data_IF_717089297600
#
_entry.id   IF_717089297600
#
_cell.length_a   1.000
_cell.length_b   1.000
_cell.length_c   1.000
_cell.angle_alpha   90.00
_cell.angle_beta   90.00
_cell.angle_gamma   90.00
#
_symmetry.space_group_name_H-M   'P 1'
#
loop_
_entity.id
_entity.type
_entity.pdbx_description
1 polymer ?
#
# COMPACT_ATOMS: atom_id res chain seq x y z
N UNK A 1 14.20 0.64 4.97
CA UNK A 1 14.94 0.37 3.53
C UNK A 1 14.37 1.41 2.50
N UNK A 2 15.20 3.03 1.76
CA UNK A 2 14.84 4.03 1.22
C UNK A 2 13.83 3.50 -0.25
N UNK A 3 12.93 4.25 -0.11
CA UNK A 3 12.15 3.54 -1.54
C UNK A 3 13.32 3.42 -2.92
N UNK A 4 14.22 4.09 -3.42
CA UNK A 4 15.16 4.03 -4.38
C UNK A 4 15.52 2.95 -4.48
N UNK A 5 16.37 2.21 -3.21
CA UNK A 5 17.04 1.09 -3.11
C UNK A 5 16.28 -0.01 -3.49
N UNK A 6 14.76 0.09 -3.93
CA UNK A 6 13.66 -0.92 -4.40
C UNK A 6 13.72 -1.21 -5.71
N UNK A 7 14.23 -0.25 -6.72
CA UNK A 7 14.53 -0.22 -7.97
C UNK A 7 15.49 -1.17 -8.72
N UNK A 8 16.34 -2.04 -7.95
CA UNK A 8 17.07 -2.88 -8.19
C UNK A 8 16.81 -4.41 -8.23
N UNK A 9 15.85 -4.07 -7.52
CA UNK A 9 14.85 -5.31 -7.17
C UNK A 9 13.81 -5.93 -8.31
N UNK A 10 13.80 -7.15 -8.32
CA UNK A 10 12.66 -7.86 -9.21
C UNK A 10 11.25 -7.10 -8.23
N UNK A 11 10.49 -6.73 -8.70
CA UNK A 11 9.05 -6.95 -7.95
C UNK A 11 7.59 -7.26 -9.03
N UNK A 12 7.15 -7.15 -7.67
CA UNK A 12 5.93 -7.86 -8.03
C UNK A 12 4.35 -6.81 -7.71
N UNK A 13 3.79 -6.54 -8.87
CA UNK A 13 2.19 -5.61 -8.63
C UNK A 13 1.25 -6.41 -8.92
N UNK A 14 0.08 -5.71 -8.18
CA UNK A 14 -1.07 -6.29 -8.74
C UNK A 14 -1.60 -5.45 -9.86
N UNK A 15 -2.73 -6.32 -10.03
CA UNK A 15 -3.42 -5.99 -12.17
C UNK A 15 -3.46 -4.15 -12.25
N UNK A 16 -3.65 -3.50 -13.06
CA UNK A 16 -4.04 -2.52 -13.87
C UNK A 16 -5.32 -2.50 -13.50
N UNK A 17 -5.64 -0.96 -12.48
CA UNK A 17 -6.62 -0.79 -12.00
C UNK A 17 -6.82 -0.71 -10.42
N UNK A 18 -5.75 -1.17 -10.03
CA UNK A 18 -5.61 -1.34 -8.24
C UNK A 18 -4.86 -0.02 -7.84
N UNK A 19 -5.37 1.10 -7.29
CA UNK A 19 -4.31 2.11 -6.53
C UNK A 19 -3.58 2.11 -6.59
N UNK A 20 -2.92 0.83 -5.53
CA UNK A 20 -2.00 0.28 -5.17
C UNK A 20 -0.98 0.40 -6.25
N UNK A 21 -1.19 -0.02 -7.17
CA UNK A 21 0.03 -0.22 -8.49
C UNK A 21 0.65 1.45 -8.75
N UNK A 22 -0.13 1.93 -8.97
CA UNK A 22 0.01 3.50 -9.42
C UNK A 22 0.95 4.31 -8.56
N UNK A 23 0.67 3.99 -6.67
CA UNK A 23 1.06 4.37 -5.54
C UNK A 23 2.45 3.95 -6.14
N UNK A 24 2.92 2.83 -6.51
CA UNK A 24 4.28 1.79 -6.04
C UNK A 24 4.65 2.50 -6.76
N UNK A 25 4.49 2.60 -8.27
CA UNK A 25 5.24 3.07 -9.38
C UNK A 25 5.54 4.68 -9.28
N UNK A 26 4.49 5.37 -8.72
CA UNK A 26 4.83 6.69 -8.06
C UNK A 26 6.31 6.53 -7.04
N UNK A 27 5.48 6.24 -6.43
CA UNK A 27 6.98 5.97 -4.91
C UNK A 27 8.34 5.29 -5.14
N UNK A 28 8.23 4.67 -5.93
CA UNK A 28 9.67 3.64 -6.36
C UNK A 28 10.45 4.67 -7.69
N UNK A 29 9.54 5.65 -7.93
CA UNK A 29 9.90 6.28 -9.07
C UNK A 29 10.24 5.58 -10.10
N UNK A 30 9.49 4.37 -10.57
CA UNK A 30 9.91 3.08 -11.72
C UNK A 30 9.49 4.17 -12.87
N UNK A 31 10.60 4.24 -13.75
CA UNK A 31 10.25 4.74 -15.15
C UNK A 31 9.08 3.72 -15.99
N UNK A 32 7.75 3.74 -16.20
CA UNK A 32 7.03 2.93 -16.86
C UNK A 32 7.86 1.97 -17.87
N UNK A 33 8.58 2.20 -18.39
CA UNK A 33 9.77 1.38 -19.32
C UNK A 33 10.80 0.83 -19.00
N UNK A 34 11.76 0.76 -17.93
CA UNK A 34 13.31 0.55 -17.93
C UNK A 34 12.85 -0.63 -16.88
N UNK A 35 12.15 -0.97 -16.18
CA UNK A 35 12.29 -2.30 -15.30
C UNK A 35 11.37 -3.06 -14.99
N UNK A 36 10.01 -2.92 -15.42
CA UNK A 36 9.06 -4.16 -15.78
C UNK A 36 9.66 -5.32 -16.56
N UNK A 37 9.75 -6.48 -16.20
CA UNK A 37 10.16 -7.54 -17.05
C UNK A 37 9.10 -7.61 -17.98
N UNK A 38 9.07 -7.11 -19.11
CA UNK A 38 8.60 -6.95 -20.02
C UNK A 38 7.49 -8.24 -20.34
N UNK A 39 8.05 -9.98 -19.93
CA UNK A 39 8.10 -11.27 -20.14
C UNK A 39 7.29 -11.78 -18.93
N UNK A 40 7.20 -10.91 -17.67
CA UNK A 40 5.50 -11.48 -16.98
C UNK A 40 4.90 -10.99 -16.44
N UNK A 41 3.67 -10.20 -17.05
CA UNK A 41 2.49 -10.02 -17.22
C UNK A 41 1.27 -11.11 -16.55
N UNK A 42 1.90 -10.92 -15.28
CA UNK A 42 1.33 -11.81 -14.20
C UNK A 42 0.44 -11.48 -13.94
N UNK A 43 -0.72 -11.02 -13.59
CA UNK A 43 -1.31 -10.05 -12.95
C UNK A 43 -1.85 -10.81 -11.78
N UNK A 44 -1.89 -10.61 -10.63
CA UNK A 44 -2.38 -11.11 -8.81
C UNK A 44 -3.78 -10.12 -8.39
N UNK A 45 -4.98 -10.40 -8.67
CA UNK A 45 -5.96 -9.75 -8.68
C UNK A 45 -5.90 -9.87 -6.73
N UNK A 46 -5.35 -10.38 -5.95
CA UNK A 46 -4.98 -10.46 -4.56
C UNK A 46 -3.87 -10.54 -3.85
N UNK A 47 -3.76 -10.05 -3.01
CA UNK A 47 -2.63 -9.65 -2.19
C UNK A 47 -2.04 -11.34 -1.48
N UNK A 48 -2.92 -11.99 -1.62
CA UNK A 48 -2.64 -13.66 -1.13
C UNK A 48 -1.65 -14.21 -2.27
N UNK A 49 -2.44 -14.30 -3.61
CA UNK A 49 -1.68 -14.54 -4.87
C UNK A 49 -0.41 -14.22 -5.09
N UNK A 50 -0.19 -12.62 -4.79
CA UNK A 50 0.87 -12.02 -5.22
C UNK A 50 1.83 -12.17 -4.16
N UNK A 51 1.63 -12.62 -2.86
CA UNK A 51 2.86 -13.09 -1.86
C UNK A 51 3.17 -14.49 -2.20
N UNK A 52 2.08 -15.09 -2.36
CA UNK A 52 2.71 -16.61 -2.59
C UNK A 52 3.43 -17.05 -4.46
N UNK A 53 3.31 -15.99 -5.33
CA UNK A 53 4.14 -15.74 -6.17
C UNK A 53 5.67 -15.28 -5.65
N UNK A 54 5.66 -14.47 -4.72
CA UNK A 54 6.73 -14.15 -3.91
C UNK A 54 7.42 -15.48 -3.51
N UNK A 55 6.77 -15.89 -2.78
CA UNK A 55 7.23 -17.23 -2.26
C UNK A 55 7.84 -17.90 -3.15
N UNK A 56 7.43 -18.60 -3.93
CA UNK A 56 7.76 -19.41 -4.83
C UNK A 56 8.75 -18.69 -5.96
N UNK A 57 8.45 -17.66 -6.72
CA UNK A 57 9.56 -17.47 -7.99
C UNK A 57 10.62 -16.10 -7.13
N UNK A 58 10.24 -15.56 -6.33
CA UNK A 58 11.81 -14.42 -5.85
C UNK A 58 11.01 -13.31 -5.91
N UNK A 59 11.63 -12.31 -5.03
CA UNK A 59 11.07 -10.74 -5.50
C UNK A 59 10.37 -10.15 -4.31
N UNK A 60 9.83 -8.65 -4.29
CA UNK A 60 9.79 -7.80 -4.00
C UNK A 60 8.08 -7.41 -3.88
N UNK A 61 7.22 -6.99 -2.94
CA UNK A 61 6.44 -6.50 -3.05
C UNK A 61 6.10 -4.94 -2.25
N UNK A 62 4.80 -4.35 -2.50
CA UNK A 62 4.66 -3.45 -1.54
C UNK A 62 2.97 -3.80 -1.15
N UNK A 63 3.17 -4.02 0.27
CA UNK A 63 1.52 -4.17 0.73
C UNK A 63 1.28 -3.48 2.14
N UNK A 64 -0.02 -2.59 1.94
CA UNK A 64 -1.05 -1.64 3.07
C UNK A 64 -0.29 -1.97 4.68
N UNK A 65 -0.32 -1.61 5.22
CA UNK A 65 0.09 -1.85 6.39
C UNK A 65 -1.38 -2.38 7.60
N UNK A 66 -2.70 -2.71 7.02
CA UNK A 66 -3.66 -3.21 7.54
C UNK A 66 -3.38 -4.55 6.76
N UNK A 67 -3.20 -4.74 5.53
CA UNK A 67 -2.71 -6.49 4.75
C UNK A 67 -1.39 -6.75 5.50
N UNK A 68 -0.63 -5.95 6.33
CA UNK A 68 0.51 -6.43 7.35
C UNK A 68 0.12 -7.27 8.13
N UNK A 69 -1.02 -6.57 9.27
CA UNK A 69 -1.67 -7.01 10.19
C UNK A 69 -2.17 -8.59 10.19
N UNK A 70 -3.18 -8.54 8.67
CA UNK A 70 -3.18 -10.62 8.65
C UNK A 70 -2.41 -11.01 8.20
N UNK A 71 -0.89 -10.64 8.48
CA UNK A 71 -0.20 -11.71 7.69
C UNK A 71 0.14 -13.00 8.88
N UNK A 72 0.81 -14.11 8.49
CA UNK A 72 0.96 -14.96 9.76
C UNK A 72 2.39 -14.39 10.27
N UNK A 73 3.11 -15.10 11.03
CA UNK A 73 4.10 -14.85 11.98
C UNK A 73 5.34 -15.29 11.22
N UNK A 74 5.11 -16.43 10.49
CA UNK A 74 6.09 -16.36 9.52
C UNK A 74 6.78 -15.61 8.25
N UNK A 75 5.88 -14.77 7.91
CA UNK A 75 6.06 -14.35 6.69
C UNK A 75 5.54 -12.41 7.00
N UNK A 76 5.48 -12.80 8.51
CA UNK A 76 5.69 -10.82 9.15
C UNK A 76 7.14 -10.88 9.76
N UNK A 77 8.30 -11.95 9.70
CA UNK A 77 9.59 -11.91 9.54
C UNK A 77 10.15 -11.46 8.19
N UNK A 78 9.37 -11.43 7.25
CA UNK A 78 10.32 -11.24 5.73
C UNK A 78 9.44 -9.94 5.47
N UNK A 79 9.00 -9.53 6.14
CA UNK A 79 8.14 -7.54 5.86
C UNK A 79 9.48 -6.67 6.30
N UNK A 80 9.99 -6.05 5.60
CA UNK A 80 10.87 -4.52 5.85
C UNK A 80 9.70 -3.08 5.76
N UNK A 81 10.34 -2.35 6.70
CA UNK A 81 9.57 -1.20 7.02
C UNK A 81 10.41 0.01 6.12
N UNK A 82 9.81 1.00 5.79
CA UNK A 82 10.56 2.09 4.92
C UNK A 82 11.12 2.54 6.37
N UNK A 83 12.42 3.53 5.74
CA UNK A 83 13.09 4.24 6.90
C UNK A 83 12.41 5.99 6.06
N UNK A 84 12.22 7.19 7.24
CA UNK A 84 11.88 8.40 7.27
C UNK A 84 12.31 8.40 5.97
N UNK A 85 11.93 9.48 4.98
CA UNK A 85 10.11 9.78 5.63
C UNK A 85 9.12 8.67 5.01
N UNK A 86 8.27 8.21 6.00
CA UNK A 86 7.55 6.86 5.71
C UNK A 86 6.64 6.96 4.66
N UNK A 87 6.45 6.51 3.48
CA UNK A 87 5.53 6.85 2.66
C UNK A 87 4.15 5.89 3.40
N UNK A 88 3.34 7.14 3.26
CA UNK A 88 1.64 6.53 3.57
C UNK A 88 0.63 6.82 2.65
N UNK A 89 -0.50 6.12 2.90
CA UNK A 89 -1.61 6.08 1.94
C UNK A 89 -2.79 7.27 2.40
N UNK A 90 -3.30 8.01 2.38
CA UNK A 90 -4.56 8.87 2.75
C UNK A 90 -5.87 8.17 2.33
N UNK A 91 -6.66 7.84 3.09
CA UNK A 91 -7.73 7.35 2.72
C UNK A 91 -9.63 8.47 2.99
N UNK A 92 -10.16 8.82 1.96
CA UNK A 92 -10.66 9.38 2.16
C UNK A 92 -12.36 9.43 1.85
N UNK A 93 -13.39 9.65 2.32
CA UNK A 93 -14.59 9.28 1.48
C UNK A 93 -15.35 10.66 1.03
N UNK A 94 -15.88 10.13 -0.01
CA UNK A 94 -16.04 10.98 -1.29
C UNK A 94 -17.62 11.13 -1.34
N UNK A 95 -18.56 11.86 -1.77
CA UNK A 95 -19.85 12.19 -2.04
C UNK A 95 -19.71 13.13 -2.57
N UNK A 96 -21.18 13.23 -3.30
CA UNK A 96 -21.88 14.52 -4.18
C UNK A 96 -22.11 15.42 -3.42
N UNK A 97 -22.93 16.74 -3.97
CA UNK A 97 -23.81 17.68 -3.36
C UNK A 97 -25.03 18.14 -4.19
N UNK A 98 -26.09 18.56 -3.08
CA UNK A 98 -25.71 18.64 -1.95
C UNK A 98 -27.35 17.19 -1.38
N UNK A 99 -26.55 16.96 0.01
CA UNK A 99 -26.61 16.06 0.47
C UNK A 99 -27.76 16.29 1.93
N UNK A 100 -28.63 15.62 1.95
CA UNK A 100 -30.11 15.36 3.42
C UNK A 100 -29.01 14.62 4.28
N UNK A 101 -27.81 13.96 4.32
CA UNK A 101 -27.73 12.70 5.20
C UNK A 101 -26.07 13.19 5.81
N UNK A 102 -25.43 14.45 5.56
CA UNK A 102 -24.14 14.81 5.90
C UNK A 102 -23.87 13.86 7.78
N UNK A 103 -24.50 13.71 8.76
CA UNK A 103 -24.74 13.42 9.98
C UNK A 103 -24.17 11.59 9.66
N UNK A 104 -25.05 11.15 8.78
CA UNK A 104 -24.53 9.48 8.71
C UNK A 104 -23.44 8.96 8.10
N UNK A 105 -23.05 10.05 7.39
CA UNK A 105 -21.48 10.37 6.62
C UNK A 105 -20.38 10.32 7.69
N UNK A 106 -20.69 11.25 8.79
CA UNK A 106 -20.04 11.69 9.28
C UNK A 106 -20.08 10.60 10.37
N UNK A 107 -20.90 9.95 10.72
CA UNK A 107 -21.00 8.57 11.91
C UNK A 107 -20.33 7.48 11.16
N UNK A 108 -20.50 7.06 10.41
CA UNK A 108 -19.50 6.16 9.14
C UNK A 108 -18.04 6.60 9.02
N UNK A 109 -17.83 8.09 8.99
CA UNK A 109 -16.15 8.18 8.81
C UNK A 109 -15.59 8.23 10.48
N UNK A 110 -16.56 8.37 11.38
CA UNK A 110 -15.61 8.46 12.79
C UNK A 110 -16.24 6.75 13.10
N UNK A 111 -16.45 5.93 12.62
CA UNK A 111 -16.65 4.07 12.91
C UNK A 111 -15.45 3.90 12.26
N UNK A 112 -15.55 3.89 11.32
CA UNK A 112 -14.40 3.59 10.31
C UNK A 112 -13.36 3.95 10.90
N UNK A 113 -12.66 5.33 11.08
CA UNK A 113 -11.38 5.95 11.99
C UNK A 113 -11.29 5.43 13.10
N UNK A 114 -12.24 4.62 14.42
CA UNK A 114 -11.88 4.42 15.72
C UNK A 114 -11.97 3.28 15.36
N UNK A 115 -12.50 2.27 14.50
CA UNK A 115 -11.91 0.79 14.37
C UNK A 115 -10.94 0.58 13.69
N UNK A 116 -10.42 1.35 12.51
CA UNK A 116 -8.67 1.29 12.08
C UNK A 116 -7.82 1.93 12.76
N UNK A 117 -7.41 2.97 13.85
CA UNK A 117 -6.91 3.86 14.21
C UNK A 117 -6.43 2.67 15.13
N UNK A 118 -6.53 1.88 15.81
CA UNK A 118 -6.09 1.05 16.87
C UNK A 118 -5.31 -0.20 16.09
N UNK A 119 -5.07 -0.47 15.15
CA UNK A 119 -4.58 -1.44 14.15
C UNK A 119 -3.42 -0.29 13.48
N UNK A 120 -3.36 0.47 12.91
CA UNK A 120 -2.10 1.36 12.72
C UNK A 120 -1.12 1.34 13.35
N UNK A 121 -0.08 0.79 13.32
CA UNK A 121 1.51 1.26 13.79
C UNK A 121 1.81 2.64 12.80
N UNK A 122 1.42 2.72 11.97
CA UNK A 122 1.68 4.42 11.31
C UNK A 122 1.43 5.92 12.33
N UNK A 123 0.39 5.24 13.02
CA UNK A 123 -0.47 6.55 14.15
C UNK A 123 0.87 6.99 14.75
N UNK A 124 1.61 5.88 15.47
CA UNK A 124 2.84 6.18 16.56
C UNK A 124 3.77 6.86 15.74
N UNK A 125 4.28 7.50 14.25
CA UNK A 125 5.24 8.17 13.80
C UNK A 125 4.99 9.58 13.40
N UNK A 126 6.17 10.53 13.77
CA UNK A 126 5.56 12.03 13.96
C UNK A 126 5.14 12.42 12.49
N UNK A 127 3.82 13.51 12.37
CA UNK A 127 4.16 13.76 11.13
C UNK A 127 5.28 14.05 10.34
N UNK A 128 6.07 14.95 10.76
CA UNK A 128 7.22 15.26 10.34
C UNK A 128 8.13 13.78 9.75
N UNK A 129 8.08 12.85 9.81
CA UNK A 129 8.63 11.39 9.57
C UNK A 129 7.49 11.16 8.75
N UNK A 130 6.27 11.14 7.70
CA UNK A 130 5.37 10.70 7.29
C UNK A 130 5.02 11.41 6.25
N UNK A 131 5.34 10.65 4.87
CA UNK A 131 5.33 11.48 3.45
C UNK A 131 4.33 11.08 3.15
N UNK A 132 2.90 11.66 2.43
CA UNK A 132 1.73 11.07 1.75
C UNK A 132 2.19 10.89 0.83
N UNK A 133 2.02 9.98 0.11
CA UNK A 133 1.74 9.36 -1.12
C UNK A 133 0.36 9.92 -2.22
N UNK A 134 0.17 10.87 -2.66
CA UNK A 134 -0.59 11.00 -3.39
C UNK A 134 -1.05 10.31 -4.45
N UNK A 135 -2.33 9.53 -5.10
CA UNK A 135 -2.80 9.55 -6.27
C UNK A 135 -2.74 10.43 -7.50
#
# INVERSE_FOLDING_TARGET
ILPDEIRNHKIWLLEEGHCLREQFIKLCSLKKKEKMVENLKLEASSFDTLLNMIDEFGGLTLIPELYYNTLSRERKKQVSFFNAPIPVREMSIIYHRPYAKIRTIEALANIIQTTINKDLISNKYKKSELSITQI
#
